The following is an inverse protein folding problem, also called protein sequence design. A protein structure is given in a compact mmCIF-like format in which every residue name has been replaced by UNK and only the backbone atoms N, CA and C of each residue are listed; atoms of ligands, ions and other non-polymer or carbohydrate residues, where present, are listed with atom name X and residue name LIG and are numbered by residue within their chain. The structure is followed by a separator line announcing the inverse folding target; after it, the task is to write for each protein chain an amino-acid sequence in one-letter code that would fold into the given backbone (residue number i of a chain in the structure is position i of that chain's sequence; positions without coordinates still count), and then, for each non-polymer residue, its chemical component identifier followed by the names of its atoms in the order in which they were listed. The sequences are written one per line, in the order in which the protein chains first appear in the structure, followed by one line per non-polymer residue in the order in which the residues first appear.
data_IF_278935885737
#
_entry.id   IF_278935885737
#
_cell.length_a   1.000
_cell.length_b   1.000
_cell.length_c   1.000
_cell.angle_alpha   90.00
_cell.angle_beta   90.00
_cell.angle_gamma   90.00
#
_symmetry.space_group_name_H-M   'P 1'
#
loop_
_entity.id
_entity.type
_entity.pdbx_description
1 polymer ?
#
# COMPACT_ATOMS: atom_id res chain seq x y z
N UNK A 1 -9.87 2.56 3.89
CA UNK A 1 -10.53 1.86 2.50
C UNK A 1 -11.47 1.82 3.01
N UNK A 2 -12.89 1.42 1.37
CA UNK A 2 -13.87 1.70 1.91
C UNK A 2 -14.67 0.13 1.02
N UNK A 3 -16.33 0.04 1.34
CA UNK A 3 -16.54 -1.25 0.85
C UNK A 3 -16.36 -1.19 -0.51
N UNK A 4 -16.81 -0.14 -1.54
CA UNK A 4 -16.54 0.39 -3.51
C UNK A 4 -15.54 0.00 -3.61
N UNK A 5 -14.09 0.20 -2.60
CA UNK A 5 -13.14 -0.35 -3.12
C UNK A 5 -12.56 -1.97 -2.83
N UNK A 6 -13.13 -2.43 -1.64
CA UNK A 6 -12.69 -3.96 -2.09
C UNK A 6 -13.58 -5.29 -3.26
N UNK A 7 -14.77 -3.80 -3.24
CA UNK A 7 -15.67 -4.71 -4.45
C UNK A 7 -14.47 -4.75 -5.95
N UNK A 8 -14.28 -3.48 -5.97
CA UNK A 8 -13.75 -3.34 -7.07
C UNK A 8 -12.04 -3.97 -7.19
N UNK A 9 -11.57 -4.18 -6.01
CA UNK A 9 -10.50 -5.33 -6.25
C UNK A 9 -10.75 -6.41 -6.32
N UNK A 10 -12.04 -6.77 -5.59
CA UNK A 10 -12.80 -8.53 -5.99
C UNK A 10 -12.61 -8.87 -7.71
N UNK A 11 -13.02 -7.76 -8.30
CA UNK A 11 -13.89 -7.62 -10.10
C UNK A 11 -12.52 -7.57 -10.45
N UNK A 12 -11.40 -7.16 -10.40
CA UNK A 12 -9.99 -7.44 -11.09
C UNK A 12 -9.60 -8.13 -10.41
N UNK A 13 -9.83 -9.53 -10.07
CA UNK A 13 -9.39 -11.08 -9.54
C UNK A 13 -9.93 -12.28 -10.17
N UNK A 14 -9.36 -13.25 -10.61
CA UNK A 14 -9.65 -14.49 -10.81
C UNK A 14 -10.99 -14.71 -10.36
N UNK A 15 -11.65 -15.68 -10.73
CA UNK A 15 -13.08 -16.24 -11.00
C UNK A 15 -12.51 -17.00 -9.75
N UNK A 16 -11.41 -17.74 -9.60
CA UNK A 16 -10.55 -18.42 -8.40
C UNK A 16 -9.52 -17.79 -7.86
N UNK A 17 -9.14 -17.73 -6.94
CA UNK A 17 -7.77 -17.26 -6.07
C UNK A 17 -7.84 -17.71 -4.59
N UNK A 18 -6.73 -17.76 -4.77
CA UNK A 18 -6.86 -18.55 -3.01
C UNK A 18 -6.41 -16.87 -1.78
N UNK A 19 -7.23 -17.28 -0.81
CA UNK A 19 -7.55 -16.61 0.45
C UNK A 19 -6.08 -15.76 0.40
N UNK A 20 -4.65 -15.96 0.63
CA UNK A 20 -3.53 -15.14 0.90
C UNK A 20 -3.26 -14.09 -0.15
N UNK A 21 -3.41 -14.31 -1.32
CA UNK A 21 -3.92 -13.31 -2.46
C UNK A 21 -4.66 -12.18 -2.23
N UNK A 22 -6.13 -12.44 -1.81
CA UNK A 22 -6.87 -11.22 -1.53
C UNK A 22 -6.51 -10.37 -0.28
N UNK A 23 -5.91 -11.12 0.12
CA UNK A 23 -4.95 -10.68 1.96
C UNK A 23 -4.25 -9.51 1.24
N UNK A 24 -2.76 -9.88 0.19
CA UNK A 24 -2.12 -9.19 -0.08
C UNK A 24 -3.16 -7.59 -0.85
N UNK A 25 -3.54 -8.58 -1.95
CA UNK A 25 -4.02 -7.37 -2.92
C UNK A 25 -4.78 -6.28 -1.76
N UNK A 26 -5.53 -6.50 -1.12
CA UNK A 26 -5.84 -5.34 0.10
C UNK A 26 -4.87 -4.41 0.87
N UNK A 27 -3.85 -5.41 1.26
CA UNK A 27 -2.95 -5.08 2.07
C UNK A 27 -1.48 -4.06 1.03
N UNK A 28 -1.52 -4.12 -0.18
CA UNK A 28 -1.04 -3.42 -0.93
C UNK A 28 -1.95 -1.80 -1.17
N UNK A 29 -3.31 -2.06 -1.33
CA UNK A 29 -4.61 -1.06 -1.70
C UNK A 29 -4.31 -0.19 -0.67
N UNK A 30 -4.59 -0.40 0.65
CA UNK A 30 -4.01 0.05 2.02
C UNK A 30 -2.87 0.85 2.56
N UNK A 31 -2.04 0.07 1.97
CA UNK A 31 -0.46 0.85 2.07
C UNK A 31 -0.56 2.46 0.72
N UNK A 32 -0.82 1.84 0.28
CA UNK A 32 -1.51 2.67 -1.52
C UNK A 32 -2.04 3.99 -0.86
N UNK A 33 -3.38 3.96 -0.17
CA UNK A 33 -3.95 5.03 0.39
C UNK A 33 -3.38 5.44 1.64
N UNK A 34 -2.69 5.11 2.37
CA UNK A 34 -2.18 5.69 3.25
C UNK A 34 -0.98 6.38 3.10
N UNK A 35 -0.09 6.36 1.80
CA UNK A 35 0.93 6.70 0.95
C UNK A 35 0.60 8.04 0.32
N UNK A 36 -0.37 7.96 -0.43
CA UNK A 36 -1.46 9.15 -0.51
C UNK A 36 -1.87 10.27 0.63
N UNK A 37 -2.21 9.72 1.79
CA UNK A 37 -2.50 10.51 2.29
C UNK A 37 -1.14 10.94 3.15
N UNK A 38 -0.43 10.10 3.71
CA UNK A 38 0.76 10.97 3.91
C UNK A 38 1.19 12.03 2.81
N UNK A 39 1.80 11.97 1.65
CA UNK A 39 1.72 13.25 0.47
C UNK A 39 0.97 14.33 0.75
N UNK A 40 -0.48 13.90 0.85
CA UNK A 40 -0.71 14.94 0.95
C UNK A 40 -0.90 16.19 2.41
N UNK A 41 -0.47 15.34 3.44
CA UNK A 41 -0.64 15.75 4.89
C UNK A 41 1.15 16.45 4.93
N UNK A 42 1.57 16.54 4.03
CA UNK A 42 3.28 16.05 3.84
C UNK A 42 4.14 15.28 4.64
N UNK A 43 3.69 14.81 4.78
CA UNK A 43 4.44 13.66 5.48
C UNK A 43 5.61 13.01 4.59
N UNK A 44 6.30 13.57 3.75
CA UNK A 44 6.92 12.85 3.11
C UNK A 44 8.29 13.30 3.23
N UNK A 45 9.67 12.35 2.55
CA UNK A 45 10.72 12.17 3.05
C UNK A 45 11.66 13.10 1.40
N UNK A 46 12.36 13.81 1.40
CA UNK A 46 13.21 14.26 0.77
C UNK A 46 13.96 13.03 -0.05
N UNK A 47 14.57 13.17 -1.15
CA UNK A 47 15.72 11.84 -1.48
C UNK A 47 17.05 11.65 -0.22
N UNK A 48 17.56 12.78 0.08
CA UNK A 48 18.57 12.91 0.94
C UNK A 48 17.96 12.13 2.24
N UNK A 49 16.85 12.66 2.87
CA UNK A 49 16.85 11.97 4.07
C UNK A 49 16.04 10.39 4.17
N UNK A 50 15.63 9.95 2.83
CA UNK A 50 15.59 8.90 2.54
C UNK A 50 16.47 7.83 2.39
N UNK A 51 17.92 8.15 1.47
CA UNK A 51 18.91 7.32 1.45
C UNK A 51 19.62 6.82 2.86
N UNK A 52 19.38 8.62 3.84
CA UNK A 52 19.61 8.21 5.25
C UNK A 52 19.17 7.00 6.28
N UNK A 53 18.14 7.04 6.00
CA UNK A 53 17.14 5.76 6.81
C UNK A 53 17.21 4.83 6.35
N UNK A 54 17.59 4.65 5.21
CA UNK A 54 18.36 3.29 4.42
C UNK A 54 19.00 2.47 4.94
N UNK A 55 20.27 3.55 5.14
CA UNK A 55 21.25 3.36 5.63
C UNK A 55 21.98 2.94 7.22
N UNK A 56 20.67 3.12 7.84
CA UNK A 56 20.16 2.56 9.18
C UNK A 56 19.04 1.92 9.18
N UNK A 57 18.72 0.74 8.72
CA UNK A 57 17.86 -0.22 8.39
C UNK A 57 18.99 -1.72 8.99
N UNK A 58 18.61 -2.10 10.25
CA UNK A 58 19.14 -3.58 10.70
C UNK A 58 19.11 -4.48 9.65
N UNK A 59 19.81 -4.95 9.69
CA UNK A 59 19.99 -6.37 8.22
C UNK A 59 18.99 -7.15 8.86
#
# INVERSE_FOLDING_TARGET
MNKQSVIDALNDMPNSFEFDELIERLLILEKIAKGRKDVEQGRVFSHEEAKEQILKWPK
#
